data_IF_022937217868
#
_entry.id   IF_022937217868
#
_cell.length_a   1.000
_cell.length_b   1.000
_cell.length_c   1.000
_cell.angle_alpha   90.00
_cell.angle_beta   90.00
_cell.angle_gamma   90.00
#
_symmetry.space_group_name_H-M   'P 1'
#
loop_
_entity.id
_entity.type
_entity.pdbx_description
1 polymer ?
#
# COMPACT_ATOMS: atom_id res chain seq x y z
N UNK A 1 -3.41 -9.96 9.90
CA UNK A 1 -4.92 -10.02 10.40
C UNK A 1 -5.12 -8.54 9.60
N UNK A 2 -6.19 -8.58 8.64
CA UNK A 2 -6.43 -7.03 7.86
C UNK A 2 -7.97 -6.78 8.93
N UNK A 3 -7.89 -5.47 9.05
CA UNK A 3 -8.98 -5.17 9.48
C UNK A 3 -9.58 -5.68 11.06
N UNK A 4 -8.68 -5.20 12.22
CA UNK A 4 -8.67 -5.67 13.38
C UNK A 4 -8.79 -4.74 14.50
N UNK A 5 -9.18 -4.71 15.94
CA UNK A 5 -9.62 -4.05 16.59
C UNK A 5 -8.18 -2.81 17.20
N UNK A 6 -7.22 -2.87 16.82
CA UNK A 6 -6.05 -1.93 16.14
C UNK A 6 -6.81 -0.46 15.43
N UNK A 7 -6.88 -1.10 14.62
CA UNK A 7 -7.54 -0.59 13.24
C UNK A 7 -8.59 0.43 13.97
N UNK A 8 -9.76 -0.19 14.31
CA UNK A 8 -11.22 0.50 14.99
C UNK A 8 -10.49 2.12 16.19
N UNK A 9 -9.24 1.31 17.00
CA UNK A 9 -9.03 2.67 17.56
C UNK A 9 -8.01 3.39 16.95
N UNK A 10 -7.59 3.11 16.00
CA UNK A 10 -6.19 3.99 15.37
C UNK A 10 -7.29 4.72 14.05
N UNK A 11 -7.87 4.24 13.31
CA UNK A 11 -8.76 5.04 12.36
C UNK A 11 -8.96 6.70 12.66
N UNK A 12 -9.72 6.87 13.38
CA UNK A 12 -9.87 8.35 13.64
C UNK A 12 -8.21 9.33 13.56
N UNK A 13 -7.65 8.77 14.07
CA UNK A 13 -6.69 9.24 14.58
C UNK A 13 -5.81 9.60 13.14
N UNK A 14 -5.63 8.25 12.50
CA UNK A 14 -4.97 8.63 10.86
C UNK A 14 -5.54 9.27 10.04
N UNK A 15 -6.50 8.78 10.11
CA UNK A 15 -7.50 9.90 8.85
C UNK A 15 -7.32 11.35 9.50
N UNK A 16 -7.28 11.98 10.80
CA UNK A 16 -7.16 13.12 10.98
C UNK A 16 -5.81 13.96 10.78
N UNK A 17 -4.88 13.05 10.88
CA UNK A 17 -3.53 13.61 10.43
C UNK A 17 -3.00 13.21 8.63
N UNK A 18 -4.41 12.88 8.21
CA UNK A 18 -3.98 12.76 6.34
C UNK A 18 -4.66 14.36 6.00
N UNK A 19 -5.47 14.76 7.00
CA UNK A 19 -6.30 15.97 7.09
C UNK A 19 -5.15 17.05 6.78
N UNK A 20 -4.63 17.04 8.03
CA UNK A 20 -3.83 18.10 8.60
C UNK A 20 -2.41 17.63 7.63
N UNK A 21 -2.40 17.36 6.77
CA UNK A 21 -1.36 16.85 5.61
C UNK A 21 -2.00 17.09 4.47
N UNK A 22 -3.17 17.90 4.57
CA UNK A 22 -3.67 18.38 2.87
C UNK A 22 -4.34 17.65 2.31
N UNK A 23 -4.12 16.27 2.78
CA UNK A 23 -5.46 15.22 1.92
C UNK A 23 -6.63 15.50 1.75
N UNK A 24 -7.35 15.20 0.99
CA UNK A 24 -9.09 15.43 0.97
C UNK A 24 -9.37 14.11 0.59
N UNK A 25 -10.33 13.74 1.26
CA UNK A 25 -11.29 12.18 1.49
C UNK A 25 -12.64 12.92 0.13
N UNK A 26 -12.62 11.90 -0.94
CA UNK A 26 -13.43 11.87 -2.24
C UNK A 26 -14.22 10.39 -2.22
N UNK A 27 -15.30 10.09 -3.05
CA UNK A 27 -16.29 9.18 -2.82
C UNK A 27 -15.46 8.30 -3.88
N UNK A 28 -15.37 6.72 -3.57
CA UNK A 28 -14.57 6.24 -4.68
C UNK A 28 -15.11 6.24 -6.20
N UNK A 29 -16.46 6.40 -6.05
CA UNK A 29 -17.20 6.65 -7.61
C UNK A 29 -16.48 8.05 -8.68
N UNK A 30 -16.77 9.28 -7.13
CA UNK A 30 -15.45 10.28 -8.00
C UNK A 30 -14.25 9.82 -8.19
N UNK A 31 -13.39 9.26 -7.59
CA UNK A 31 -11.77 8.50 -7.45
C UNK A 31 -11.59 7.59 -9.36
N UNK A 32 -12.57 6.21 -9.12
CA UNK A 32 -12.61 5.41 -10.01
C UNK A 32 -13.18 6.30 -11.69
N UNK A 33 -13.49 7.35 -11.61
CA UNK A 33 -13.63 8.28 -12.63
C UNK A 33 -12.64 8.53 -13.75
N UNK A 34 -11.71 8.66 -12.61
CA UNK A 34 -10.02 9.15 -13.21
C UNK A 34 -9.72 8.45 -14.45
N UNK A 35 -9.30 8.88 -15.60
CA UNK A 35 -8.92 7.74 -16.51
C UNK A 35 -7.72 7.06 -15.99
N UNK A 36 -6.74 7.01 -15.20
CA UNK A 36 -5.89 6.02 -14.64
C UNK A 36 -6.51 5.05 -14.27
N UNK A 37 -7.43 4.70 -13.79
CA UNK A 37 -8.38 3.48 -13.61
C UNK A 37 -8.53 3.10 -14.30
N UNK A 38 -8.86 3.59 -16.15
CA UNK A 38 -9.12 2.67 -17.04
C UNK A 38 -7.80 2.20 -17.46
N UNK A 39 -6.76 2.34 -16.89
CA UNK A 39 -5.54 1.85 -17.82
C UNK A 39 -5.54 0.52 -17.76
N UNK A 40 -5.47 -0.02 -18.89
CA UNK A 40 -5.57 -1.70 -19.13
C UNK A 40 -4.00 -2.57 -17.96
N UNK A 41 -4.36 -3.34 -17.51
CA UNK A 41 -3.73 -4.20 -17.43
C UNK A 41 -3.02 -5.12 -18.02
N UNK A 42 -1.70 -5.13 -18.16
CA UNK A 42 -0.69 -5.74 -19.35
C UNK A 42 0.32 -6.35 -18.12
N UNK A 43 0.40 -6.64 -16.89
CA UNK A 43 1.31 -6.85 -16.51
C UNK A 43 0.97 -8.47 -16.23
N UNK A 44 2.10 -9.22 -16.29
CA UNK A 44 2.17 -10.96 -16.26
C UNK A 44 3.19 -11.58 -15.82
N UNK A 45 2.86 -11.83 -14.39
CA UNK A 45 3.96 -12.23 -13.77
C UNK A 45 3.53 -12.67 -11.79
N UNK A 46 4.58 -13.64 -11.46
CA UNK A 46 4.05 -13.93 -10.06
C UNK A 46 4.17 -13.16 -9.14
N UNK A 47 5.01 -12.27 -8.94
CA UNK A 47 4.73 -10.92 -7.80
C UNK A 47 3.72 -10.11 -7.98
N UNK A 48 3.20 -9.82 -6.67
CA UNK A 48 1.78 -8.74 -6.27
C UNK A 48 2.79 -7.47 -6.52
N UNK A 49 2.75 -7.13 -7.29
CA UNK A 49 3.75 -5.83 -7.25
C UNK A 49 2.40 -4.45 -7.19
N UNK A 50 2.99 -3.61 -6.97
CA UNK A 50 1.78 -2.08 -7.08
C UNK A 50 1.31 -1.90 -7.79
N UNK A 51 0.05 -1.12 -8.28
CA UNK A 51 -0.68 -0.80 -9.44
C UNK A 51 -0.03 0.11 -9.87
N UNK A 52 1.07 1.21 -9.55
CA UNK A 52 2.07 1.99 -9.91
C UNK A 52 2.91 1.19 -11.28
N UNK A 53 3.41 0.02 -10.71
CA UNK A 53 4.56 -0.26 -11.48
C UNK A 53 3.99 -1.22 -12.34
N UNK A 54 2.81 -1.71 -12.12
CA UNK A 54 1.62 -2.59 -13.55
C UNK A 54 1.38 -1.69 -14.65
N UNK A 55 1.13 -0.45 -14.32
CA UNK A 55 0.67 0.45 -14.95
C UNK A 55 1.92 1.27 -15.93
N UNK A 56 3.23 1.10 -15.25
CA UNK A 56 4.55 1.84 -16.05
C UNK A 56 4.18 0.29 -16.98
N UNK A 57 4.37 -0.81 -16.90
CA UNK A 57 4.26 -2.06 -18.07
C UNK A 57 3.31 -1.50 -18.87
N UNK A 58 1.63 -1.22 -18.82
CA UNK A 58 1.11 -0.35 -20.02
C UNK A 58 1.47 0.33 -20.86
N UNK A 59 2.30 1.51 -20.00
CA UNK A 59 3.02 2.39 -20.58
C UNK A 59 4.55 2.15 -21.79
N UNK A 60 4.70 0.78 -21.50
CA UNK A 60 6.26 0.52 -21.91
C UNK A 60 7.15 0.76 -21.41
N UNK A 61 7.57 1.12 -19.99
CA UNK A 61 7.98 0.84 -19.09
C UNK A 61 8.41 -0.36 -18.70
N UNK A 62 9.56 -0.85 -18.06
CA UNK A 62 9.68 -2.17 -17.19
C UNK A 62 9.56 -1.67 -16.00
N UNK A 63 8.87 -2.80 -15.08
CA UNK A 63 8.18 -2.65 -13.81
C UNK A 63 9.87 -2.87 -13.23
N UNK A 64 9.82 -1.97 -11.75
CA UNK A 64 11.55 -1.65 -11.17
C UNK A 64 10.56 -1.80 -9.88
N UNK A 65 10.05 -2.73 -9.45
CA UNK A 65 9.34 -2.86 -7.79
C UNK A 65 10.63 -3.36 -7.05
N UNK A 66 12.33 -3.85 -7.85
CA UNK A 66 13.00 -4.44 -7.07
C UNK A 66 14.42 -3.36 -6.33
N UNK A 67 13.85 -1.98 -6.60
CA UNK A 67 14.55 -1.14 -6.02
C UNK A 67 13.47 -0.18 -5.21
N UNK A 68 12.19 -0.56 -5.09
CA UNK A 68 11.21 0.13 -4.11
C UNK A 68 11.62 -0.32 -2.78
N UNK A 69 11.58 1.29 -2.28
CA UNK A 69 12.31 1.65 -1.07
C UNK A 69 11.72 0.37 0.02
N UNK A 70 12.82 -0.25 0.26
CA UNK A 70 12.20 -0.95 1.94
C UNK A 70 12.22 -0.09 2.99
N UNK A 71 10.84 -0.76 4.04
CA UNK A 71 10.30 0.15 5.10
C UNK A 71 11.72 0.02 5.87
N UNK A 72 11.42 1.26 6.88
CA UNK A 72 12.22 1.53 7.80
C UNK A 72 12.99 0.48 8.80
N UNK A 73 13.81 0.65 9.32
CA UNK A 73 14.63 -0.18 9.70
C UNK A 73 14.16 -0.54 11.27
N UNK A 74 13.39 0.35 11.90
CA UNK A 74 13.05 0.17 13.13
C UNK A 74 11.71 -0.78 12.73
N UNK A 75 10.87 -0.42 12.06
CA UNK A 75 9.71 -1.26 11.46
C UNK A 75 10.02 -2.82 11.38
N UNK A 76 11.13 -3.06 10.89
CA UNK A 76 11.63 -4.59 10.45
C UNK A 76 12.22 -4.77 11.28
N UNK A 77 12.50 -4.31 12.53
CA UNK A 77 13.38 -4.83 14.03
C UNK A 77 11.81 -5.12 14.66
N UNK A 78 11.17 -4.88 14.85
CA UNK A 78 10.00 -4.80 15.48
C UNK A 78 8.91 -6.10 14.79
N UNK A 79 9.07 -6.35 13.50
CA UNK A 79 8.28 -7.08 13.04
C UNK A 79 9.36 -8.21 13.13
N UNK A 80 10.46 -8.52 12.84
CA UNK A 80 11.72 -9.66 13.57
C UNK A 80 11.36 -10.15 14.95
N UNK A 81 11.25 -9.22 15.98
CA UNK A 81 11.26 -9.57 17.01
C UNK A 81 9.30 -10.13 17.60
N UNK A 82 8.46 -9.80 17.00
CA UNK A 82 7.16 -9.86 17.02
C UNK A 82 6.92 -11.86 16.09
N UNK A 83 7.76 -12.00 15.30
CA UNK A 83 7.58 -13.21 14.20
C UNK A 83 8.46 -14.66 15.40
N UNK A 84 9.80 -13.77 16.08
CA UNK A 84 10.51 -14.74 16.91
C UNK A 84 9.64 -15.28 18.37
N UNK A 85 8.95 -13.96 18.82
CA UNK A 85 7.58 -14.20 20.33
C UNK A 85 7.00 -15.35 19.72
N UNK A 86 6.79 -15.14 18.48
CA UNK A 86 5.20 -16.33 18.14
C UNK A 86 5.68 -17.39 17.76
N UNK A 87 7.24 -17.80 17.46
CA UNK A 87 7.48 -19.24 17.28
C UNK A 87 8.05 -19.93 18.41
N UNK A 88 8.25 -18.98 19.74
CA UNK A 88 8.66 -19.89 20.82
C UNK A 88 7.34 -19.70 21.53
N UNK A 89 5.89 -20.03 21.33
CA UNK A 89 4.45 -20.31 21.63
C UNK A 89 4.28 -21.60 21.08
#
# INVERSE_FOLDING_TARGET
>A
MHDNEINTETLDRLLTNLEQRGYEFVTLDAVLADPAYGTPDRFVGTAGISWIERWRVHFGQKADYEHDPDPPDWVMKRFRESRKAAANE
#
